data_IF_856669018858
#
_entry.id   IF_856669018858
#
_cell.length_a   1.000
_cell.length_b   1.000
_cell.length_c   1.000
_cell.angle_alpha   90.00
_cell.angle_beta   90.00
_cell.angle_gamma   90.00
#
_symmetry.space_group_name_H-M   'P 1'
#
loop_
_entity.id
_entity.type
_entity.pdbx_description
1 polymer ?
#
# COMPACT_ATOMS: atom_id res chain seq x y z
N UNK A 1 -16.21 3.56 10.58
CA UNK A 1 -14.95 2.45 10.72
C UNK A 1 -14.87 1.33 9.61
N UNK A 2 -15.81 0.75 9.38
CA UNK A 2 -15.45 0.21 8.30
C UNK A 2 -15.36 1.05 6.95
N UNK A 3 -15.91 2.20 6.64
CA UNK A 3 -15.35 3.50 5.35
C UNK A 3 -14.12 3.44 5.06
N UNK A 4 -13.35 3.99 6.72
CA UNK A 4 -12.03 3.90 6.82
C UNK A 4 -11.41 2.65 6.69
N UNK A 5 -11.60 1.50 6.58
CA UNK A 5 -10.59 0.41 6.35
C UNK A 5 -10.78 -0.01 5.03
N UNK A 6 -12.14 0.44 4.23
CA UNK A 6 -12.13 0.06 2.93
C UNK A 6 -10.88 1.52 2.06
N UNK A 7 -10.91 2.25 2.83
CA UNK A 7 -10.43 3.79 1.99
C UNK A 7 -8.73 3.36 2.27
N UNK A 8 -8.21 2.91 3.01
CA UNK A 8 -6.89 2.52 3.99
C UNK A 8 -6.62 0.86 2.54
N UNK A 9 -7.24 -0.06 2.65
CA UNK A 9 -7.59 -0.85 1.90
C UNK A 9 -7.30 -0.50 0.23
N UNK A 10 -7.98 0.08 -0.13
CA UNK A 10 -7.84 1.17 -1.85
C UNK A 10 -6.07 2.02 -1.69
N UNK A 11 -5.90 2.20 -0.93
CA UNK A 11 -4.58 2.94 -0.85
C UNK A 11 -3.31 1.88 -0.85
N UNK A 12 -3.46 0.34 -0.19
CA UNK A 12 -2.42 -0.32 -0.30
C UNK A 12 -2.82 -1.41 -1.38
N UNK A 13 -3.85 -1.59 -2.31
CA UNK A 13 -3.97 -1.83 -3.28
C UNK A 13 -3.29 -1.10 -4.62
N UNK A 14 -3.56 0.10 -4.74
CA UNK A 14 -2.70 0.89 -5.65
C UNK A 14 -1.28 0.53 -5.32
N UNK A 15 -0.66 0.57 -3.85
CA UNK A 15 0.59 0.34 -3.97
C UNK A 15 1.30 -0.79 -4.00
N UNK A 16 0.73 -1.63 -3.77
CA UNK A 16 0.80 -3.16 -4.14
C UNK A 16 1.06 -3.26 -5.72
N UNK A 17 -0.10 -3.10 -6.17
CA UNK A 17 0.09 -3.12 -7.79
C UNK A 17 0.80 -2.70 -8.61
N UNK A 18 1.16 -1.25 -7.66
CA UNK A 18 2.83 -0.43 -8.62
C UNK A 18 3.81 -1.26 -8.20
N UNK A 19 4.19 -1.25 -6.70
CA UNK A 19 5.38 -2.89 -6.71
C UNK A 19 5.05 -3.95 -7.89
N UNK A 20 4.14 -4.97 -7.28
CA UNK A 20 4.02 -5.49 -8.60
C UNK A 20 4.67 -5.22 -9.95
N UNK A 21 3.81 -4.63 -10.89
CA UNK A 21 4.15 -4.09 -11.92
C UNK A 21 5.39 -3.61 -12.77
N UNK A 22 6.26 -3.46 -11.48
CA UNK A 22 7.74 -2.97 -11.55
C UNK A 22 8.39 -3.79 -10.71
N UNK A 23 7.79 -5.12 -10.62
CA UNK A 23 9.04 -6.47 -10.29
C UNK A 23 8.18 -7.68 -10.63
N UNK A 24 8.40 -7.93 -12.13
CA UNK A 24 7.73 -9.53 -12.38
C UNK A 24 7.98 -10.59 -12.09
N UNK A 25 7.90 -11.80 -11.77
CA UNK A 25 8.18 -12.72 -10.59
C UNK A 25 8.35 -12.71 -9.34
N UNK A 26 8.33 -11.71 -8.60
CA UNK A 26 8.53 -11.25 -7.49
C UNK A 26 7.33 -10.84 -6.84
N UNK A 27 6.32 -11.02 -6.97
CA UNK A 27 4.57 -10.14 -6.42
C UNK A 27 4.48 -10.87 -5.45
N UNK A 28 3.46 -9.40 -4.62
CA UNK A 28 2.91 -10.08 -3.24
C UNK A 28 1.67 -9.38 -3.35
N UNK A 29 0.63 -10.06 -2.72
CA UNK A 29 -0.62 -9.99 -2.33
C UNK A 29 -1.19 -9.72 -0.74
N UNK A 30 -1.58 -8.85 -0.83
CA UNK A 30 -2.44 -8.61 0.77
C UNK A 30 -3.40 -10.19 1.24
N UNK A 31 -2.95 -10.19 2.53
CA UNK A 31 -3.07 -11.72 3.74
C UNK A 31 -5.12 -11.92 2.98
N UNK A 32 -5.78 -11.02 3.00
CA UNK A 32 -7.30 -11.68 2.68
C UNK A 32 -7.97 -10.14 2.25
N UNK A 33 -9.02 -10.50 0.67
CA UNK A 33 -9.43 -9.78 0.09
C UNK A 33 -11.45 -10.81 0.29
N UNK A 34 -12.13 -9.36 0.77
CA UNK A 34 -12.23 -8.34 1.49
C UNK A 34 -11.35 -8.17 2.92
N UNK A 35 -10.81 -7.27 3.13
CA UNK A 35 -10.18 -6.70 3.89
C UNK A 35 -10.84 -7.30 5.44
N UNK A 36 -10.80 -8.30 6.32
CA UNK A 36 -12.05 -8.26 7.64
C UNK A 36 -11.08 -7.35 8.65
N UNK A 37 -9.68 -6.99 8.57
CA UNK A 37 -9.23 -5.80 9.47
C UNK A 37 -8.49 -5.14 8.54
N UNK A 38 -8.23 -4.05 9.35
CA UNK A 38 -6.67 -3.24 8.38
C UNK A 38 -5.65 -3.06 9.81
N UNK A 39 -6.07 -3.94 10.67
CA UNK A 39 -4.81 -4.05 11.86
C UNK A 39 -3.16 -4.08 11.34
N UNK A 40 -3.13 -4.70 10.14
CA UNK A 40 -1.73 -4.32 9.53
C UNK A 40 -1.66 -3.50 8.93
N UNK A 41 -2.53 -2.38 8.03
CA UNK A 41 -2.46 -1.06 7.84
C UNK A 41 -2.48 -0.12 8.52
N UNK A 42 -1.29 0.85 8.46
CA UNK A 42 -1.35 2.15 8.84
C UNK A 42 -1.08 2.77 7.97
N UNK A 43 -1.91 4.20 7.83
CA UNK A 43 -1.68 5.07 6.87
C UNK A 43 -1.75 6.64 7.61
N UNK A 44 -0.73 7.38 7.19
CA UNK A 44 -0.99 9.06 7.44
C UNK A 44 -1.45 9.33 6.78
N UNK A 45 -2.42 10.65 6.63
CA UNK A 45 -2.10 11.38 5.59
C UNK A 45 -1.29 12.88 6.54
N UNK A 46 -0.85 13.45 5.32
CA UNK A 46 0.46 14.66 5.48
C UNK A 46 -0.06 15.98 4.45
N UNK A 47 -0.43 16.65 4.70
CA UNK A 47 -0.65 18.29 3.92
C UNK A 47 0.01 19.16 3.88
N UNK A 48 0.90 19.05 3.03
CA UNK A 48 1.79 20.55 2.78
C UNK A 48 1.35 21.43 1.76
N UNK A 49 1.17 22.63 1.77
CA UNK A 49 0.66 23.68 0.81
C UNK A 49 -0.16 23.83 -0.21
N UNK A 50 -1.10 22.68 0.23
CA UNK A 50 -2.41 21.72 -0.60
C UNK A 50 -1.92 20.70 -0.89
N UNK A 51 -1.08 20.34 -1.10
CA UNK A 51 -0.62 18.54 -1.16
C UNK A 51 -1.24 17.86 -0.29
N UNK A 52 -1.23 16.51 -0.69
CA UNK A 52 -1.70 15.60 0.54
C UNK A 52 -0.78 14.13 -0.17
N UNK A 53 -0.25 13.81 0.79
CA UNK A 53 0.40 12.25 0.67
C UNK A 53 0.08 11.51 1.70
N UNK A 54 0.09 10.15 1.03
CA UNK A 54 -0.21 9.00 2.52
C UNK A 54 1.08 8.40 2.15
N UNK A 55 0.96 8.07 3.60
CA UNK A 55 2.18 7.11 4.02
C UNK A 55 1.81 5.92 4.44
N UNK A 56 1.60 4.66 3.53
CA UNK A 56 1.29 3.43 4.21
C UNK A 56 2.12 2.37 4.64
N UNK A 57 1.68 2.10 5.52
CA UNK A 57 2.54 1.03 6.63
C UNK A 57 1.87 -0.55 6.62
N UNK A 58 2.05 -1.54 5.37
CA UNK A 58 1.01 -2.59 5.38
C UNK A 58 2.59 -4.02 5.37
N UNK A 59 1.76 -5.44 5.74
CA UNK A 59 2.42 -6.30 5.58
C UNK A 59 1.74 -7.28 4.29
N UNK A 60 1.93 -7.50 3.37
CA UNK A 60 1.96 -8.80 2.17
C UNK A 60 2.59 -9.76 2.07
N UNK A 61 2.43 -10.72 1.49
CA UNK A 61 2.12 -12.07 1.38
C UNK A 61 2.84 -12.65 -0.27
N UNK A 62 4.02 -13.27 -0.58
CA UNK A 62 4.30 -13.69 -1.37
C UNK A 62 3.53 -14.43 -2.13
N UNK A 63 3.70 -14.31 -3.53
CA UNK A 63 2.70 -15.02 -4.29
C UNK A 63 3.31 -16.15 -4.22
N UNK A 64 5.01 -16.30 -4.04
CA UNK A 64 5.63 -17.46 -4.22
C UNK A 64 5.49 -18.09 -2.54
N UNK A 65 4.72 -19.17 -2.38
CA UNK A 65 4.51 -19.62 -1.27
C UNK A 65 5.65 -20.27 -0.82
N UNK A 66 6.97 -20.29 -0.67
CA UNK A 66 8.14 -20.47 0.04
C UNK A 66 8.92 -19.19 0.54
N UNK A 67 8.50 -17.84 0.00
CA UNK A 67 9.27 -16.71 0.51
C UNK A 67 7.98 -16.12 1.85
N UNK A 68 9.03 -15.59 2.71
CA UNK A 68 8.60 -14.93 3.99
C UNK A 68 7.26 -14.05 3.88
N UNK A 69 6.38 -13.53 4.11
CA UNK A 69 5.95 -12.33 4.55
C UNK A 69 6.40 -11.16 4.79
N UNK A 70 6.46 -10.06 3.57
CA UNK A 70 6.96 -8.92 3.99
C UNK A 70 6.34 -7.32 4.46
N UNK A 71 6.85 -6.70 5.19
CA UNK A 71 6.43 -5.80 5.52
C UNK A 71 6.95 -4.29 4.38
N UNK A 72 5.86 -3.63 4.35
CA UNK A 72 6.31 -2.28 2.94
C UNK A 72 5.63 -1.02 3.59
N UNK A 73 6.64 -0.21 2.82
CA UNK A 73 6.54 1.45 2.86
C UNK A 73 5.94 1.64 1.52
N UNK A 74 5.00 2.81 1.72
CA UNK A 74 4.52 3.43 0.19
C UNK A 74 4.19 4.64 1.14
N UNK A 75 4.58 5.57 -0.29
CA UNK A 75 4.31 6.85 -0.27
C UNK A 75 3.20 7.08 -1.22
N UNK A 76 2.12 7.84 -1.61
CA UNK A 76 1.13 7.85 -2.45
C UNK A 76 0.95 9.57 -2.13
N UNK A 77 1.01 10.23 -3.55
CA UNK A 77 0.67 11.60 -3.22
C UNK A 77 -0.67 12.29 -4.46
N UNK A 78 -1.25 12.39 -4.03
CA UNK A 78 -2.82 12.89 -4.69
C UNK A 78 -2.51 14.24 -5.77
N UNK A 79 -2.02 13.75 -6.82
CA UNK A 79 -2.08 14.71 -8.14
C UNK A 79 -3.50 15.57 -8.05
N UNK A 80 -3.54 16.69 -7.87
CA UNK A 80 -4.81 17.57 -8.20
C UNK A 80 -4.82 17.97 -9.76
N UNK A 81 -3.83 17.91 -10.24
CA UNK A 81 -3.95 18.12 -12.25
C UNK A 81 -4.79 16.80 -13.17
N UNK A 82 -4.27 15.69 -12.34
CA UNK A 82 -5.28 14.45 -12.91
C UNK A 82 -6.13 14.07 -11.48
N UNK A 83 -6.78 14.51 -10.40
CA UNK A 83 -7.37 13.83 -10.12
C UNK A 83 -7.09 12.99 -9.23
N UNK A 84 -6.02 12.41 -9.60
CA UNK A 84 -5.76 10.31 -9.37
C UNK A 84 -4.12 10.61 -8.27
N UNK A 85 -4.39 9.04 -7.21
CA UNK A 85 -3.28 9.03 -6.64
C UNK A 85 -2.43 8.29 -7.37
N UNK A 86 -0.70 8.78 -7.09
CA UNK A 86 0.40 8.28 -7.89
C UNK A 86 0.98 7.83 -6.69
N UNK A 87 2.02 6.30 -6.64
CA UNK A 87 2.54 6.19 -5.84
C UNK A 87 4.13 6.58 -6.13
N UNK A 88 4.45 7.37 -5.04
CA UNK A 88 5.95 7.95 -5.28
C UNK A 88 6.98 6.72 -4.93
N UNK A 89 6.55 6.01 -4.13
CA UNK A 89 7.22 4.89 -3.55
C UNK A 89 6.38 3.86 -3.06
N UNK A 90 7.40 2.72 -3.72
CA UNK A 90 6.75 1.14 -2.92
C UNK A 90 7.99 0.57 -2.61
N UNK A 91 8.54 0.49 -1.48
CA UNK A 91 9.48 -0.71 -1.25
C UNK A 91 9.18 -1.56 0.15
N UNK A 92 10.19 -2.68 0.25
CA UNK A 92 10.33 -3.58 0.86
C UNK A 92 11.07 -3.10 2.44
N UNK A 93 10.52 -3.21 3.65
CA UNK A 93 11.12 -2.71 4.70
C UNK A 93 12.18 -3.82 5.38
N UNK A 94 11.74 -5.07 4.93
CA UNK A 94 12.41 -6.66 5.49
C UNK A 94 11.26 -7.61 6.09
N UNK A 95 11.66 -8.37 6.82
CA UNK A 95 10.46 -9.10 8.07
C UNK A 95 11.29 -8.57 8.85
N UNK A 96 10.22 -8.86 9.89
CA UNK A 96 9.98 -8.40 11.58
C UNK A 96 10.37 -9.73 12.20
#
# INVERSE_FOLDING_TARGET
>A
RKDIALRISTLVDIAIEHYNSNNPGAEFQYPEYPPQSTTEMKAACIGFRGTFWYHLGFSAHPMDATAETQHFFAELYFDRQYLELAVETCIILGTT
#
